data_IF_881994192007
#
_entry.id   IF_881994192007
#
_cell.length_a   1.000
_cell.length_b   1.000
_cell.length_c   1.000
_cell.angle_alpha   90.00
_cell.angle_beta   90.00
_cell.angle_gamma   90.00
#
_symmetry.space_group_name_H-M   'P 1'
#
loop_
_entity.id
_entity.type
_entity.pdbx_description
1 polymer ?
#
# COMPACT_ATOMS: atom_id res chain seq x y z
N UNK A 1 -6.20 -4.82 -19.47
CA UNK A 1 -6.71 -5.10 -18.29
C UNK A 1 -5.77 -3.38 -17.25
N UNK A 2 -7.16 -2.78 -16.67
CA UNK A 2 -6.50 -1.45 -16.09
C UNK A 2 -5.68 -2.33 -14.71
N UNK A 3 -4.48 -1.29 -14.25
CA UNK A 3 -3.82 -1.70 -13.02
C UNK A 3 -4.74 -1.81 -11.33
N UNK A 4 -5.98 -1.36 -11.29
CA UNK A 4 -6.91 -1.52 -10.62
C UNK A 4 -7.49 -2.61 -11.05
N UNK A 5 -7.91 -3.91 -11.63
CA UNK A 5 -8.21 -4.39 -11.67
C UNK A 5 -7.17 -5.74 -11.52
N UNK A 6 -6.36 -5.46 -11.39
CA UNK A 6 -5.18 -6.12 -11.44
C UNK A 6 -4.86 -6.46 -9.32
N UNK A 7 -5.11 -5.06 -9.21
CA UNK A 7 -5.15 -4.55 -7.62
C UNK A 7 -5.67 -6.00 -6.92
N UNK A 8 -7.18 -5.37 -7.28
CA UNK A 8 -8.39 -5.80 -6.79
C UNK A 8 -8.88 -7.50 -7.06
N UNK A 9 -8.32 -8.34 -8.23
CA UNK A 9 -7.78 -9.40 -8.06
C UNK A 9 -7.03 -10.39 -7.19
N UNK A 10 -5.50 -9.41 -6.76
CA UNK A 10 -4.97 -9.74 -5.62
C UNK A 10 -5.01 -9.62 -4.36
N UNK A 11 -6.48 -8.63 -3.94
CA UNK A 11 -6.54 -8.92 -2.75
C UNK A 11 -7.52 -10.11 -1.73
N UNK A 12 -6.73 -10.28 -0.78
CA UNK A 12 -7.48 -11.22 0.25
C UNK A 12 -8.98 -11.15 0.13
N UNK A 13 -9.99 -12.18 0.63
CA UNK A 13 -11.16 -12.25 0.85
C UNK A 13 -11.67 -11.56 2.41
N UNK A 14 -12.79 -11.31 2.19
CA UNK A 14 -12.92 -10.16 3.89
C UNK A 14 -13.33 -10.96 4.77
N UNK A 15 -13.21 -11.99 4.80
CA UNK A 15 -13.90 -12.94 5.67
C UNK A 15 -15.08 -14.00 5.25
N UNK A 16 -15.47 -14.62 5.93
CA UNK A 16 -16.40 -16.13 6.06
C UNK A 16 -17.99 -15.03 5.65
N UNK A 17 -18.31 -14.86 4.39
CA UNK A 17 -19.66 -14.07 3.99
C UNK A 17 -19.99 -12.80 4.01
N UNK A 18 -18.56 -11.70 3.57
CA UNK A 18 -18.57 -10.48 3.38
C UNK A 18 -17.90 -10.68 1.97
N UNK A 19 -18.50 -11.16 0.90
CA UNK A 19 -18.14 -11.05 -0.76
C UNK A 19 -17.07 -9.74 -0.79
N UNK A 20 -16.01 -9.63 -1.17
CA UNK A 20 -15.47 -8.31 -1.58
C UNK A 20 -16.25 -8.03 -2.77
N UNK A 21 -16.83 -6.57 -2.73
CA UNK A 21 -17.30 -6.07 -3.87
C UNK A 21 -16.54 -6.34 -5.13
N UNK A 22 -16.31 -7.12 -5.99
CA UNK A 22 -15.75 -7.16 -7.49
C UNK A 22 -16.34 -5.84 -8.06
N UNK A 23 -15.85 -5.00 -8.40
CA UNK A 23 -16.32 -3.85 -9.23
C UNK A 23 -16.59 -4.39 -10.57
N UNK A 24 -17.80 -4.91 -10.69
CA UNK A 24 -18.17 -5.48 -11.78
C UNK A 24 -18.20 -4.58 -12.90
N UNK A 25 -17.17 -4.89 -13.85
CA UNK A 25 -16.86 -4.17 -15.31
C UNK A 25 -17.49 -2.73 -15.66
N UNK A 26 -17.27 -1.72 -15.75
CA UNK A 26 -17.04 -0.30 -16.44
C UNK A 26 -16.21 0.58 -15.85
N UNK A 27 -15.61 1.30 -16.77
CA UNK A 27 -14.43 2.83 -16.96
C UNK A 27 -13.80 3.00 -16.22
N UNK A 28 -12.86 2.96 -16.07
CA UNK A 28 -12.09 3.33 -15.03
C UNK A 28 -12.02 5.13 -14.78
N UNK A 29 -13.17 5.37 -14.34
CA UNK A 29 -13.00 6.57 -13.22
C UNK A 29 -12.77 7.30 -12.05
N UNK A 30 -12.43 5.88 -11.32
CA UNK A 30 -11.34 6.14 -10.23
C UNK A 30 -10.64 7.08 -10.72
N UNK A 31 -10.69 8.41 -10.36
CA UNK A 31 -9.46 9.06 -10.72
C UNK A 31 -8.12 9.06 -9.76
N UNK A 32 -7.53 9.24 -10.60
CA UNK A 32 -5.83 9.06 -10.47
C UNK A 32 -5.95 8.76 -8.72
N UNK A 33 -6.34 9.71 -7.91
CA UNK A 33 -6.12 9.66 -6.29
C UNK A 33 -7.01 8.37 -5.95
N UNK A 34 -7.72 7.64 -6.36
CA UNK A 34 -8.24 6.59 -5.94
C UNK A 34 -6.78 5.04 -5.69
N UNK A 35 -5.87 5.29 -6.97
CA UNK A 35 -5.00 4.79 -6.61
C UNK A 35 -4.22 4.43 -5.12
N UNK A 36 -3.86 6.10 -4.79
CA UNK A 36 -3.68 5.99 -3.69
C UNK A 36 -3.92 4.90 -2.39
N UNK A 37 -5.18 5.12 -2.33
CA UNK A 37 -5.67 3.79 -1.64
C UNK A 37 -5.03 2.82 -1.39
N UNK A 38 -4.47 2.07 -2.21
CA UNK A 38 -3.84 1.15 -2.78
C UNK A 38 -2.85 0.59 -2.22
N UNK A 39 -1.77 1.97 -2.14
CA UNK A 39 -0.30 1.92 -1.82
C UNK A 39 -0.04 1.31 -0.75
N UNK A 40 -1.07 1.19 0.41
CA UNK A 40 -0.53 0.32 1.33
C UNK A 40 -0.84 -1.45 1.45
N UNK A 41 -1.63 -1.87 0.44
CA UNK A 41 -2.01 -2.98 0.28
C UNK A 41 -0.70 -3.54 -1.10
N UNK A 42 0.27 -2.69 -1.45
CA UNK A 42 0.87 -3.19 -2.77
C UNK A 42 2.18 -3.93 -2.22
N UNK A 43 2.89 -4.18 -0.97
CA UNK A 43 3.14 -5.10 -0.59
C UNK A 43 2.62 -6.98 -0.42
N UNK A 44 1.37 -6.81 -0.55
CA UNK A 44 0.71 -8.00 -0.60
C UNK A 44 0.30 -8.24 -2.55
N UNK A 45 -0.35 -7.26 -2.62
CA UNK A 45 -0.86 -7.33 -4.37
C UNK A 45 0.78 -7.45 -4.93
N UNK A 46 1.57 -7.20 -4.70
CA UNK A 46 3.02 -7.42 -5.91
C UNK A 46 4.12 -8.48 -4.95
N UNK A 47 2.99 -9.33 -4.51
CA UNK A 47 4.36 -10.22 -3.27
C UNK A 47 5.27 -11.09 -4.26
N UNK A 48 4.76 -11.52 -5.54
CA UNK A 48 5.09 -11.86 -6.71
C UNK A 48 6.51 -11.39 -7.06
N UNK A 49 6.52 -9.89 -7.18
CA UNK A 49 7.45 -8.91 -7.85
C UNK A 49 8.40 -8.46 -7.07
N UNK A 50 7.78 -8.73 -5.80
CA UNK A 50 8.69 -8.14 -4.86
C UNK A 50 9.54 -9.42 -4.38
N UNK A 51 9.67 -10.28 -4.78
CA UNK A 51 10.59 -11.75 -4.89
C UNK A 51 12.09 -11.18 -4.65
N UNK A 52 12.77 -11.38 -3.54
CA UNK A 52 13.99 -11.00 -3.36
C UNK A 52 14.30 -9.81 -3.35
N UNK A 53 13.48 -8.95 -3.17
CA UNK A 53 13.70 -7.46 -2.69
C UNK A 53 13.08 -7.54 -0.91
N UNK A 54 14.21 -7.21 -0.38
CA UNK A 54 14.41 -7.07 0.94
C UNK A 54 13.33 -5.72 1.70
N UNK A 55 13.24 -4.76 0.62
CA UNK A 55 12.30 -3.42 1.07
C UNK A 55 11.49 -3.46 0.15
N UNK A 56 10.22 -2.18 0.54
CA UNK A 56 9.65 -2.17 -1.04
C UNK A 56 8.88 -0.85 -0.41
N UNK A 57 8.76 0.10 -1.30
CA UNK A 57 8.15 1.49 -1.17
C UNK A 57 7.20 2.54 -2.41
N UNK A 58 6.82 3.26 -2.05
CA UNK A 58 6.26 3.92 -3.08
C UNK A 58 6.53 5.75 -2.75
N UNK A 59 6.17 6.46 -3.56
CA UNK A 59 6.51 7.84 -3.83
C UNK A 59 5.37 8.81 -3.99
N UNK A 60 5.44 10.48 -4.08
CA UNK A 60 4.74 10.79 -4.71
C UNK A 60 5.37 11.07 -6.24
N UNK A 61 4.63 11.76 -7.05
CA UNK A 61 5.08 11.94 -8.32
C UNK A 61 5.84 13.08 -8.53
N UNK A 62 6.30 14.13 -7.60
CA UNK A 62 6.94 14.79 -7.53
C UNK A 62 8.36 14.99 -6.82
N UNK A 63 8.85 14.05 -6.52
CA UNK A 63 9.85 13.49 -5.35
C UNK A 63 10.89 13.54 -6.50
N UNK A 64 12.62 13.95 -6.51
CA UNK A 64 13.41 13.60 -6.63
C UNK A 64 13.99 13.03 -5.62
N UNK A 65 14.56 11.53 -6.28
CA UNK A 65 16.01 11.13 -4.87
C UNK A 65 17.33 11.55 -5.76
N UNK A 66 17.93 11.85 -4.47
CA UNK A 66 19.33 12.23 -4.64
C UNK A 66 20.24 10.94 -4.48
N UNK A 67 21.53 11.15 -3.74
CA UNK A 67 21.71 9.71 -3.27
C UNK A 67 20.79 8.88 -1.94
N UNK A 68 20.15 7.73 -2.98
CA UNK A 68 19.63 7.06 -2.30
C UNK A 68 19.79 5.81 -0.66
N UNK A 69 21.19 5.72 -1.32
CA UNK A 69 21.67 5.05 -0.69
C UNK A 69 22.54 5.54 0.91
N UNK A 70 23.19 6.73 0.12
CA UNK A 70 23.64 7.64 1.71
C UNK A 70 22.27 7.74 2.22
N UNK A 71 20.97 8.21 2.14
CA UNK A 71 20.25 8.58 2.97
C UNK A 71 19.72 7.52 3.80
N UNK A 72 19.19 6.50 3.17
CA UNK A 72 18.04 5.67 3.24
C UNK A 72 19.20 4.38 4.28
N UNK A 73 20.27 4.01 3.56
CA UNK A 73 21.02 2.61 3.70
C UNK A 73 20.95 2.25 5.38
N UNK A 74 21.48 3.71 6.08
CA UNK A 74 21.75 3.54 7.40
C UNK A 74 20.56 3.34 8.53
N UNK A 75 18.79 3.40 7.92
CA UNK A 75 17.86 3.45 8.53
C UNK A 75 17.25 1.96 8.29
N UNK A 76 17.56 1.24 7.58
CA UNK A 76 16.85 0.14 6.59
C UNK A 76 17.89 -0.80 7.89
N UNK A 77 18.56 -1.10 8.22
CA UNK A 77 19.15 -1.65 9.78
C UNK A 77 18.71 -1.67 10.91
N UNK A 78 17.71 -0.54 10.59
CA UNK A 78 17.40 -0.27 12.25
C UNK A 78 15.67 -0.26 12.46
N UNK A 79 15.14 0.00 11.25
CA UNK A 79 13.72 0.75 11.06
C UNK A 79 12.98 -0.74 10.16
N UNK A 80 11.41 -0.73 10.20
CA UNK A 80 10.81 -1.79 9.34
C UNK A 80 9.56 -1.02 8.74
N UNK A 81 9.75 0.26 8.75
CA UNK A 81 9.00 0.87 7.82
C UNK A 81 9.74 2.41 8.37
N UNK A 82 9.84 3.18 7.14
CA UNK A 82 10.48 4.54 7.16
C UNK A 82 9.83 5.25 6.40
N UNK A 83 8.88 6.09 7.27
CA UNK A 83 7.98 7.34 6.98
C UNK A 83 8.17 8.87 7.27
N UNK A 84 8.37 9.93 6.52
CA UNK A 84 8.59 11.24 6.32
C UNK A 84 7.87 11.93 7.86
N UNK A 85 6.29 10.99 8.60
CA UNK A 85 5.94 11.63 10.18
C UNK A 85 5.61 9.80 10.74
N UNK A 86 5.80 10.23 11.95
CA UNK A 86 6.42 8.96 13.24
C UNK A 86 4.99 8.31 13.13
N UNK A 87 4.06 8.64 13.06
CA UNK A 87 2.42 8.61 13.24
C UNK A 87 0.96 8.40 12.23
N UNK A 88 1.97 8.24 10.94
CA UNK A 88 0.63 8.76 9.49
C UNK A 88 1.60 8.11 8.69
N UNK A 89 1.20 7.21 7.51
CA UNK A 89 1.88 6.89 6.35
C UNK A 89 1.62 8.38 5.49
N UNK A 90 1.32 9.50 6.08
CA UNK A 90 1.42 10.81 5.20
C UNK A 90 2.49 11.12 4.64
N UNK A 91 3.26 10.94 3.54
CA UNK A 91 4.05 10.92 2.84
C UNK A 91 4.67 10.89 1.15
N UNK A 92 5.30 11.87 0.90
CA UNK A 92 5.55 11.37 -0.48
C UNK A 92 6.64 10.79 -0.71
N UNK A 93 7.04 10.21 0.38
CA UNK A 93 8.13 8.77 1.04
C UNK A 93 7.77 7.96 1.32
N UNK A 94 7.70 6.71 1.42
CA UNK A 94 7.58 5.68 2.25
C UNK A 94 8.52 4.15 1.77
N UNK A 95 9.01 3.69 2.73
CA UNK A 95 9.83 2.51 2.71
C UNK A 95 9.01 1.19 4.06
N UNK A 96 8.87 0.25 3.12
CA UNK A 96 8.29 -0.83 4.41
C UNK A 96 9.46 -2.08 3.89
N UNK A 97 9.54 -2.67 5.15
CA UNK A 97 10.11 -4.14 5.48
C UNK A 97 9.41 -4.80 4.67
N UNK A 98 10.09 -5.88 3.64
CA UNK A 98 9.23 -6.86 2.51
C UNK A 98 9.14 -8.12 3.59
N UNK A 99 8.33 -8.15 4.44
CA UNK A 99 7.55 -9.59 5.62
C UNK A 99 6.32 -9.82 5.19
N UNK A 100 5.86 -11.25 5.57
CA UNK A 100 4.41 -11.23 5.40
C UNK A 100 3.62 -10.37 6.81
N UNK A 101 4.53 -10.45 7.17
CA UNK A 101 3.58 -9.33 8.64
C UNK A 101 3.31 -8.23 8.59
N UNK A 102 4.26 -7.49 7.46
CA UNK A 102 4.06 -5.98 7.58
C UNK A 102 2.88 -6.14 5.96
N UNK A 103 2.99 -6.83 5.29
CA UNK A 103 2.90 -6.74 4.01
C UNK A 103 1.19 -6.81 4.49
N UNK A 104 1.16 -7.47 5.26
CA UNK A 104 -0.05 -7.64 5.62
C UNK A 104 -1.28 -6.57 7.01
N UNK A 105 -0.32 -6.01 7.08
CA UNK A 105 -0.77 -4.87 8.22
C UNK A 105 -2.30 -3.91 7.94
N UNK A 106 -2.45 -3.87 6.48
CA UNK A 106 -3.78 -3.29 5.62
C UNK A 106 -5.12 -3.58 6.18
N UNK A 107 -4.84 -5.21 6.25
CA UNK A 107 -5.95 -6.12 6.34
C UNK A 107 -6.46 -6.28 7.56
N UNK A 108 -5.51 -5.35 8.64
CA UNK A 108 -6.27 -5.68 10.07
C UNK A 108 -7.02 -4.11 10.81
N UNK A 109 -7.09 -3.33 9.01
CA UNK A 109 -8.40 -2.10 9.51
C UNK A 109 -9.57 -2.68 9.25
N UNK A 110 -10.61 -2.64 9.96
CA UNK A 110 -11.79 -2.42 9.84
C UNK A 110 -12.33 -1.93 8.32
N UNK A 111 -11.60 -0.97 7.74
CA UNK A 111 -12.36 -0.18 6.51
C UNK A 111 -11.41 -0.86 5.44
N UNK A 112 -10.69 -1.53 5.82
CA UNK A 112 -9.62 -2.28 4.06
C UNK A 112 -10.49 -2.44 2.78
N UNK A 113 -11.45 -3.66 3.33
CA UNK A 113 -12.47 -3.84 2.44
C UNK A 113 -13.46 -3.06 1.89
N UNK A 114 -14.15 -2.13 2.68
CA UNK A 114 -14.94 -0.78 2.36
C UNK A 114 -14.06 -0.08 1.15
N UNK A 115 -12.62 0.01 1.74
CA UNK A 115 -11.21 1.24 0.50
C UNK A 115 -11.35 0.28 -0.65
N UNK A 116 -11.16 -1.02 -0.85
CA UNK A 116 -10.93 -2.29 -1.97
C UNK A 116 -12.51 -1.49 -2.71
N UNK A 117 -13.66 -1.81 -2.29
CA UNK A 117 -15.29 -2.05 -3.10
C UNK A 117 -15.63 -0.67 -3.28
N UNK A 118 -14.80 0.79 -3.00
CA UNK A 118 -15.75 2.26 -3.41
C UNK A 118 -14.89 2.49 -4.40
N UNK A 119 -15.20 3.00 -5.01
CA UNK A 119 -15.02 4.19 -6.28
C UNK A 119 -14.39 5.63 -5.72
N UNK A 120 -14.96 6.04 -4.66
CA UNK A 120 -14.15 6.95 -4.07
C UNK A 120 -12.80 6.81 -3.43
N UNK A 121 -12.23 8.03 -3.57
CA UNK A 121 -10.68 8.06 -2.87
C UNK A 121 -11.05 8.55 -1.73
N UNK A 122 -10.59 7.41 -0.49
CA UNK A 122 -10.77 7.17 1.10
C UNK A 122 -10.18 7.83 1.65
N UNK A 123 -8.61 8.02 1.33
CA UNK A 123 -7.42 8.55 1.90
C UNK A 123 -7.15 8.03 3.04
N UNK A 124 -7.05 6.20 2.57
CA UNK A 124 -6.63 5.26 3.28
C UNK A 124 -5.03 5.03 2.98
N UNK A 125 -4.12 5.36 2.21
CA UNK A 125 -2.86 5.57 2.49
C UNK A 125 -2.28 6.63 3.24
N UNK A 126 -3.70 7.87 3.62
CA UNK A 126 -2.99 8.56 4.87
C UNK A 126 -3.34 8.20 5.92
N UNK A 127 -4.16 6.83 6.56
CA UNK A 127 -4.43 6.49 7.59
C UNK A 127 -3.23 5.51 8.32
N UNK A 128 -3.19 5.55 9.31
CA UNK A 128 -1.54 4.62 10.28
C UNK A 128 -1.78 3.28 9.74
N UNK A 129 -1.10 2.62 9.28
CA UNK A 129 -1.01 1.53 9.10
C UNK A 129 1.08 1.09 9.38
N UNK A 130 0.71 1.70 10.71
CA UNK A 130 2.54 1.37 10.94
C UNK A 130 2.31 0.22 12.41
N UNK A 131 3.16 -0.86 12.07
CA UNK A 131 3.78 -1.54 13.47
C UNK A 131 4.66 -0.89 13.86
N UNK A 132 4.16 -0.89 15.12
CA UNK A 132 5.68 -0.23 15.86
C UNK A 132 6.55 -1.36 16.31
N UNK A 133 7.67 -0.85 15.86
CA UNK A 133 8.85 -1.18 16.33
C UNK A 133 10.53 -0.78 15.26
#
# INVERSE_FOLDING_TARGET
>A
STMLSRIQNALPEAGPGLPVPRLKHQSASGGASKISDFKPMLGWVLAKELQGCSFWGYLQEDVLLGDLQAFVGPLLTTFDTISPLPYCNYGAFMIYRNTPVLNGLPFRSTQWARVASDRKYMQFDEAAVTATR
#
